data_IF_989877683276
#
_entry.id   IF_989877683276
#
_cell.length_a   1.000
_cell.length_b   1.000
_cell.length_c   1.000
_cell.angle_alpha   90.00
_cell.angle_beta   90.00
_cell.angle_gamma   90.00
#
_symmetry.space_group_name_H-M   'P 1'
#
loop_
_entity.id
_entity.type
_entity.pdbx_description
1 polymer ?
#
# COMPACT_ATOMS: atom_id res chain seq x y z
N UNK A 1 -54.05 7.31 6.92
CA UNK A 1 -54.91 8.26 7.14
C UNK A 1 -53.93 9.24 7.90
N UNK A 2 -53.59 10.60 7.90
CA UNK A 2 -52.55 11.68 8.26
C UNK A 2 -52.87 11.62 9.67
N UNK A 3 -52.44 11.74 10.88
CA UNK A 3 -52.24 12.32 12.11
C UNK A 3 -51.08 13.62 11.52
N UNK A 4 -51.60 14.79 12.43
CA UNK A 4 -50.62 16.61 12.30
C UNK A 4 -50.22 16.63 13.43
N UNK A 5 -49.02 17.87 13.01
CA UNK A 5 -48.64 18.54 13.86
C UNK A 5 -49.38 19.27 14.21
N UNK A 6 -49.64 20.15 15.47
CA UNK A 6 -50.33 20.95 15.90
C UNK A 6 -49.30 22.11 16.37
N UNK A 7 -49.05 23.59 16.08
CA UNK A 7 -48.08 24.32 16.20
C UNK A 7 -48.86 25.52 17.24
N UNK A 8 -48.23 25.91 18.21
CA UNK A 8 -48.40 27.07 19.57
C UNK A 8 -47.55 28.12 18.95
N UNK A 9 -48.18 29.71 18.49
CA UNK A 9 -47.06 30.82 18.33
C UNK A 9 -47.68 31.72 19.22
N UNK A 10 -46.38 32.43 19.82
CA UNK A 10 -46.69 33.65 20.17
C UNK A 10 -45.81 34.66 20.12
N UNK A 11 -46.24 36.19 19.39
CA UNK A 11 -45.39 36.89 18.98
C UNK A 11 -45.56 38.34 19.81
N UNK A 12 -43.90 38.36 19.66
CA UNK A 12 -43.64 40.16 19.88
C UNK A 12 -42.40 40.83 19.47
N UNK A 13 -42.87 41.73 18.54
CA UNK A 13 -41.77 42.20 17.69
C UNK A 13 -41.76 43.78 17.67
N UNK A 14 -40.20 44.26 17.89
CA UNK A 14 -39.82 45.72 17.08
C UNK A 14 -39.25 45.82 16.29
N UNK A 15 -39.79 47.06 15.41
CA UNK A 15 -39.54 47.50 13.98
C UNK A 15 -38.25 48.58 14.44
N UNK A 16 -37.90 49.08 13.32
CA UNK A 16 -36.83 50.33 12.93
C UNK A 16 -36.61 50.40 11.74
N UNK A 17 -37.29 51.67 11.17
CA UNK A 17 -36.93 52.51 10.09
C UNK A 17 -35.86 53.77 9.89
N UNK A 18 -35.46 53.72 9.02
CA UNK A 18 -34.59 54.46 8.58
C UNK A 18 -35.30 55.59 7.05
N UNK A 19 -35.47 56.51 7.32
CA UNK A 19 -36.25 56.79 6.09
C UNK A 19 -34.80 57.92 4.96
N UNK A 20 -35.25 58.21 3.81
CA UNK A 20 -34.19 58.39 3.14
C UNK A 20 -34.97 59.40 1.77
N UNK A 21 -34.42 60.52 1.22
CA UNK A 21 -34.86 60.50 -0.20
C UNK A 21 -34.45 60.47 -1.70
N UNK A 22 -35.10 60.15 -2.51
CA UNK A 22 -34.94 59.95 -4.42
C UNK A 22 -35.52 60.59 -4.75
N UNK A 23 -35.60 61.07 -5.60
CA UNK A 23 -36.56 62.28 -6.65
C UNK A 23 -37.23 62.74 -6.23
N UNK A 24 -37.62 63.95 -5.28
CA UNK A 24 -38.64 64.31 -4.26
C UNK A 24 -39.68 62.99 -3.79
N UNK A 25 -39.59 61.91 -4.14
CA UNK A 25 -40.17 60.88 -3.39
C UNK A 25 -39.59 60.70 -1.71
N UNK A 26 -40.52 60.41 -0.42
CA UNK A 26 -39.98 59.78 0.74
C UNK A 26 -40.10 58.62 0.52
N UNK A 27 -39.10 57.77 0.81
CA UNK A 27 -38.95 56.65 0.54
C UNK A 27 -38.38 55.61 2.43
N UNK A 28 -39.09 54.75 2.96
CA UNK A 28 -38.26 54.23 3.76
C UNK A 28 -37.86 52.60 4.10
N UNK A 29 -37.25 52.32 4.02
CA UNK A 29 -36.55 50.99 4.38
C UNK A 29 -36.72 50.18 5.66
N UNK A 30 -38.05 49.92 6.32
CA UNK A 30 -37.70 49.04 7.31
C UNK A 30 -37.26 47.86 7.98
N UNK A 31 -36.35 48.03 9.04
CA UNK A 31 -35.68 46.57 9.11
C UNK A 31 -36.57 45.81 9.98
N UNK A 32 -37.21 44.46 9.84
CA UNK A 32 -37.44 43.82 10.90
C UNK A 32 -36.27 42.55 11.34
N UNK A 33 -36.00 43.07 12.89
CA UNK A 33 -35.81 42.04 13.27
C UNK A 33 -36.04 40.68 13.95
N UNK A 34 -36.08 39.52 13.17
CA UNK A 34 -36.86 38.39 13.45
C UNK A 34 -35.60 37.56 14.56
N UNK A 35 -35.87 37.77 16.00
CA UNK A 35 -35.11 36.84 17.14
C UNK A 35 -35.83 35.71 16.95
N UNK A 36 -35.58 34.84 16.51
CA UNK A 36 -35.61 33.52 16.38
C UNK A 36 -34.05 32.77 17.64
N UNK A 37 -35.21 32.69 18.97
CA UNK A 37 -34.14 31.56 19.66
C UNK A 37 -34.11 30.44 18.85
N UNK A 38 -33.12 30.20 18.37
CA UNK A 38 -32.88 28.38 18.07
C UNK A 38 -33.05 27.55 18.81
N UNK A 39 -33.86 26.97 20.09
CA UNK A 39 -33.30 25.83 20.45
C UNK A 39 -33.34 25.17 19.30
N UNK A 40 -32.02 24.90 19.47
CA UNK A 40 -31.00 23.56 18.71
C UNK A 40 -32.02 22.28 19.63
N UNK A 41 -33.14 22.05 19.20
CA UNK A 41 -33.25 20.56 19.14
C UNK A 41 -31.87 19.73 18.95
N UNK A 42 -31.18 19.22 19.82
CA UNK A 42 -30.31 18.29 19.44
C UNK A 42 -30.28 17.76 18.08
N UNK A 43 -29.34 17.78 17.30
CA UNK A 43 -29.81 17.02 16.10
C UNK A 43 -30.30 16.00 16.11
N UNK A 44 -31.70 15.62 15.61
CA UNK A 44 -31.80 13.95 15.72
C UNK A 44 -30.58 12.86 15.54
N UNK A 45 -30.52 12.44 16.26
CA UNK A 45 -29.18 11.62 16.50
C UNK A 45 -30.05 10.34 15.88
N UNK A 46 -29.93 10.23 14.45
CA UNK A 46 -30.16 8.54 13.77
C UNK A 46 -29.51 7.52 14.40
N UNK A 47 -29.87 7.33 15.53
CA UNK A 47 -29.91 6.61 16.39
C UNK A 47 -31.09 5.36 16.23
N UNK A 48 -30.33 4.03 15.23
CA UNK A 48 -31.54 3.26 15.89
C UNK A 48 -31.22 2.92 17.25
N UNK A 49 -32.24 2.94 17.82
CA UNK A 49 -32.59 2.97 19.49
C UNK A 49 -31.85 1.93 20.15
N UNK A 50 -31.34 1.08 19.93
CA UNK A 50 -30.98 -0.28 20.29
C UNK A 50 -29.86 -0.63 20.89
N UNK A 51 -28.76 0.37 20.28
CA UNK A 51 -27.39 -0.48 19.91
C UNK A 51 -26.15 0.53 21.19
N UNK A 52 -26.45 -0.66 22.05
CA UNK A 52 -25.12 -0.19 22.85
C UNK A 52 -23.73 -0.05 22.46
N UNK A 53 -22.63 0.92 22.75
CA UNK A 53 -21.35 0.68 22.09
C UNK A 53 -20.44 -0.46 22.91
N UNK A 54 -20.19 -1.44 22.45
CA UNK A 54 -19.43 -2.71 22.74
C UNK A 54 -18.35 -2.13 23.70
N UNK A 55 -18.42 -2.95 25.18
CA UNK A 55 -17.46 -2.81 25.96
C UNK A 55 -16.19 -3.73 26.09
N UNK A 56 -14.87 -3.35 25.63
CA UNK A 56 -13.69 -4.07 25.73
C UNK A 56 -13.85 -5.41 26.93
N UNK A 57 -13.44 -6.28 26.75
CA UNK A 57 -12.76 -7.56 28.04
C UNK A 57 -12.00 -7.47 27.97
N UNK A 58 -11.14 -7.94 29.46
CA UNK A 58 -9.58 -8.07 29.19
C UNK A 58 -8.97 -9.01 28.13
N UNK A 59 -7.95 -9.02 27.67
CA UNK A 59 -7.97 -10.21 26.44
C UNK A 59 -7.10 -11.07 27.31
N UNK A 60 -8.03 -12.52 26.83
CA UNK A 60 -7.05 -13.70 27.81
C UNK A 60 -5.60 -13.90 28.19
N UNK A 61 -4.56 -13.19 27.61
CA UNK A 61 -3.14 -13.13 27.94
C UNK A 61 -2.50 -12.22 27.13
N UNK A 62 -1.20 -11.73 27.08
CA UNK A 62 -0.06 -11.09 26.82
C UNK A 62 -0.27 -11.31 25.13
N UNK A 63 -0.27 -12.69 24.96
CA UNK A 63 0.02 -12.55 23.28
C UNK A 63 -1.54 -12.89 22.50
N UNK A 64 -2.67 -12.11 23.46
CA UNK A 64 -4.07 -12.83 22.73
C UNK A 64 -4.47 -11.58 21.54
N UNK A 65 -4.85 -11.66 20.85
CA UNK A 65 -5.41 -10.51 19.81
C UNK A 65 -6.94 -10.50 19.61
N UNK A 66 -7.62 -9.24 19.05
CA UNK A 66 -9.03 -9.48 18.37
C UNK A 66 -8.51 -9.61 17.57
N UNK A 67 -10.36 -10.47 16.74
CA UNK A 67 -10.32 -10.26 14.88
C UNK A 67 -11.36 -10.09 15.09
N UNK A 68 -12.01 -8.98 14.04
CA UNK A 68 -12.96 -9.03 13.33
C UNK A 68 -13.61 -10.20 12.46
N UNK A 69 -14.38 -10.81 12.57
CA UNK A 69 -14.69 -11.30 11.50
C UNK A 69 -16.56 -10.67 11.02
N UNK A 70 -16.41 -10.03 9.82
CA UNK A 70 -17.17 -8.96 9.00
C UNK A 70 -17.74 -10.17 8.06
N UNK A 71 -19.29 -10.13 8.56
CA UNK A 71 -20.09 -11.23 8.20
C UNK A 71 -20.81 -10.81 6.68
N UNK A 72 -20.78 -12.01 5.76
CA UNK A 72 -21.05 -11.64 4.30
C UNK A 72 -22.29 -10.31 4.45
N UNK A 73 -22.31 -9.77 3.16
CA UNK A 73 -23.71 -8.75 2.58
C UNK A 73 -23.43 -8.32 1.50
N UNK A 74 -24.68 -7.28 1.30
CA UNK A 74 -24.38 -7.27 -0.43
C UNK A 74 -24.87 -4.95 -0.34
N UNK A 75 -24.18 -4.47 -1.30
CA UNK A 75 -24.06 -2.77 -1.22
C UNK A 75 -23.80 -2.07 0.18
N UNK A 76 -24.87 -1.56 0.23
CA UNK A 76 -24.82 -0.70 1.51
C UNK A 76 -25.50 -0.78 2.80
N UNK A 77 -26.28 -2.74 2.72
CA UNK A 77 -26.43 -3.24 3.52
C UNK A 77 -25.96 -3.20 5.21
N UNK A 78 -26.38 -3.21 5.98
CA UNK A 78 -25.76 -3.00 7.37
C UNK A 78 -24.69 -4.08 7.64
N UNK A 79 -23.60 -3.43 8.19
CA UNK A 79 -22.43 -3.79 8.89
C UNK A 79 -22.55 -4.95 9.70
N UNK A 80 -22.45 -5.97 9.97
CA UNK A 80 -22.27 -6.73 10.77
C UNK A 80 -21.22 -7.85 11.19
N UNK A 81 -20.69 -8.42 12.52
CA UNK A 81 -19.79 -8.84 12.53
C UNK A 81 -19.19 -9.13 13.71
N UNK A 82 -18.65 -10.12 14.05
CA UNK A 82 -17.89 -10.86 14.98
C UNK A 82 -16.75 -10.63 15.55
N UNK A 83 -16.65 -10.03 17.23
CA UNK A 83 -15.24 -9.77 17.69
C UNK A 83 -14.75 -11.58 18.18
N UNK A 84 -13.96 -11.85 18.29
CA UNK A 84 -12.92 -13.06 18.57
C UNK A 84 -11.56 -12.76 18.96
N UNK A 85 -11.67 -13.50 20.40
CA UNK A 85 -10.22 -13.42 20.84
C UNK A 85 -8.91 -14.69 20.38
N UNK A 86 -8.01 -14.09 19.87
CA UNK A 86 -7.29 -15.28 18.87
C UNK A 86 -5.86 -14.63 19.87
N UNK A 87 -5.14 -16.28 20.20
CA UNK A 87 -3.85 -16.21 20.28
C UNK A 87 -2.59 -16.64 19.18
N UNK A 88 -2.08 -15.45 19.78
CA UNK A 88 -0.58 -15.24 18.50
C UNK A 88 0.21 -16.32 18.23
N UNK A 89 0.09 -17.45 19.49
CA UNK A 89 0.75 -18.50 19.63
C UNK A 89 0.15 -19.63 18.60
N UNK A 90 -1.27 -19.65 18.03
CA UNK A 90 -2.27 -20.52 17.40
C UNK A 90 -1.32 -20.41 15.75
N UNK A 91 -0.75 -21.52 15.12
CA UNK A 91 -0.65 -21.47 14.24
C UNK A 91 -1.87 -21.59 13.06
N UNK A 92 -2.93 -22.23 13.21
CA UNK A 92 -4.30 -22.24 12.81
C UNK A 92 -5.08 -20.76 12.95
N UNK A 93 -4.69 -19.81 13.92
CA UNK A 93 -5.11 -18.31 13.37
C UNK A 93 -5.03 -18.13 11.74
N UNK A 94 -6.37 -17.67 10.98
CA UNK A 94 -6.27 -17.32 10.10
C UNK A 94 -6.79 -15.74 9.77
N UNK A 95 -6.03 -14.50 9.34
CA UNK A 95 -6.61 -13.13 9.75
C UNK A 95 -6.33 -12.75 8.34
N UNK A 96 -6.40 -11.76 7.85
CA UNK A 96 -5.65 -10.15 7.41
C UNK A 96 -5.64 -9.57 7.81
N UNK A 97 -4.47 -8.17 8.17
CA UNK A 97 -3.83 -7.73 8.88
C UNK A 97 -4.11 -6.12 7.70
N UNK A 98 -5.60 -5.11 8.31
CA UNK A 98 -5.51 -3.85 7.73
C UNK A 98 -4.54 -2.40 7.70
N UNK A 99 -4.10 -2.36 6.68
CA UNK A 99 -3.66 -1.14 6.91
C UNK A 99 -4.02 0.02 6.19
N UNK A 100 -4.02 1.47 7.17
CA UNK A 100 -4.99 2.04 6.36
C UNK A 100 -4.63 3.38 6.85
N UNK A 101 -4.83 4.98 6.13
CA UNK A 101 -4.69 6.18 6.58
C UNK A 101 -6.32 6.10 7.62
N UNK A 102 -6.11 6.50 9.21
CA UNK A 102 -6.82 7.01 9.96
C UNK A 102 -7.46 8.60 9.99
N UNK A 103 -8.11 8.31 9.30
CA UNK A 103 -9.19 9.88 8.79
C UNK A 103 -9.37 10.75 9.81
N UNK A 104 -9.24 11.96 10.07
CA UNK A 104 -9.45 12.92 10.38
C UNK A 104 -10.87 13.76 11.09
N UNK A 105 -11.68 14.33 11.48
CA UNK A 105 -12.45 14.48 12.02
C UNK A 105 -13.87 13.66 13.19
N UNK A 106 -15.15 14.05 13.21
CA UNK A 106 -15.63 13.90 14.12
C UNK A 106 -17.33 13.29 13.79
N UNK A 107 -17.01 13.27 12.61
CA UNK A 107 -18.45 13.20 11.68
C UNK A 107 -19.00 12.41 10.97
N UNK A 108 -18.65 11.15 11.38
CA UNK A 108 -19.46 9.31 10.80
C UNK A 108 -20.16 8.97 12.15
N UNK A 109 -21.36 8.20 11.26
CA UNK A 109 -22.12 7.72 12.56
C UNK A 109 -21.74 5.94 12.17
N UNK A 110 -20.86 5.59 11.46
CA UNK A 110 -20.74 4.45 11.00
C UNK A 110 -20.55 3.34 11.77
N UNK A 111 -21.23 2.31 12.23
CA UNK A 111 -20.66 0.99 13.11
C UNK A 111 -21.07 -0.48 12.69
N UNK A 112 -20.91 -1.09 13.16
CA UNK A 112 -20.74 -2.53 12.87
C UNK A 112 -21.59 -3.37 13.89
N UNK A 113 -22.53 -3.47 13.87
CA UNK A 113 -23.08 -4.09 14.95
C UNK A 113 -22.87 -5.66 15.00
N UNK A 114 -22.59 -6.02 16.17
CA UNK A 114 -22.13 -7.38 16.65
C UNK A 114 -22.73 -8.08 17.27
N UNK A 115 -24.15 -8.17 16.84
CA UNK A 115 -25.49 -8.44 17.77
C UNK A 115 -25.54 -8.16 19.37
N UNK A 116 -26.30 -8.83 19.83
CA UNK A 116 -26.84 -9.01 21.21
C UNK A 116 -27.10 -7.21 21.78
N UNK A 117 -27.58 -6.22 21.20
CA UNK A 117 -27.44 -5.05 21.43
C UNK A 117 -26.11 -4.08 21.57
N UNK A 118 -24.99 -4.93 20.81
CA UNK A 118 -24.08 -4.17 20.54
C UNK A 118 -23.51 -3.70 19.54
N UNK A 119 -22.65 -2.63 19.61
CA UNK A 119 -22.14 -2.53 18.10
C UNK A 119 -20.47 -1.56 18.43
N UNK A 120 -19.96 -1.73 17.21
CA UNK A 120 -18.42 -1.02 17.13
C UNK A 120 -18.43 0.21 16.48
N UNK A 121 -18.16 1.63 16.91
CA UNK A 121 -18.26 2.87 16.29
C UNK A 121 -16.78 2.73 15.31
N UNK A 122 -17.15 3.36 13.84
CA UNK A 122 -16.24 3.28 13.10
C UNK A 122 -15.84 4.68 12.83
N UNK A 123 -14.08 4.81 12.55
CA UNK A 123 -13.51 6.24 12.54
C UNK A 123 -14.08 6.91 11.30
N UNK A 124 -13.38 7.47 10.89
CA UNK A 124 -13.79 7.51 9.70
C UNK A 124 -13.01 7.36 8.52
N UNK A 125 -13.70 6.99 7.35
CA UNK A 125 -13.25 6.41 6.21
C UNK A 125 -13.18 4.71 6.31
N UNK A 126 -13.41 4.16 7.48
CA UNK A 126 -13.37 2.72 8.22
C UNK A 126 -14.75 2.22 7.80
N UNK A 127 -15.10 2.56 7.49
CA UNK A 127 -16.63 2.19 7.20
C UNK A 127 -16.83 2.08 5.37
N UNK A 128 -16.43 3.19 4.62
CA UNK A 128 -16.00 2.71 3.10
C UNK A 128 -15.32 1.69 3.04
N UNK A 129 -13.95 1.51 3.71
CA UNK A 129 -13.50 0.34 3.74
C UNK A 129 -14.20 -1.02 3.94
N UNK A 130 -14.56 -1.33 5.09
CA UNK A 130 -15.20 -2.15 5.32
C UNK A 130 -16.72 -2.79 4.47
N UNK A 131 -17.21 -1.41 3.97
CA UNK A 131 -18.15 -2.01 2.90
C UNK A 131 -17.14 -2.68 1.33
N UNK A 132 -15.96 -2.26 1.08
CA UNK A 132 -15.34 -2.62 0.01
C UNK A 132 -14.64 -4.14 0.14
N UNK A 133 -14.48 -3.93 1.38
CA UNK A 133 -14.04 -5.25 1.88
C UNK A 133 -14.69 -6.63 2.25
N UNK A 134 -16.12 -5.94 1.97
CA UNK A 134 -16.91 -6.87 2.34
C UNK A 134 -17.36 -8.04 1.46
N UNK A 135 -17.34 -9.32 1.76
CA UNK A 135 -17.76 -10.09 0.71
C UNK A 135 -19.44 -10.78 0.76
N UNK A 136 -19.66 -10.66 -0.63
CA UNK A 136 -20.94 -11.49 -0.61
C UNK A 136 -21.39 -12.13 -0.36
N UNK A 137 -20.95 -13.47 0.33
CA UNK A 137 -21.30 -14.48 0.46
C UNK A 137 -20.10 -15.69 1.74
N UNK A 138 -19.08 -15.02 2.03
CA UNK A 138 -18.37 -15.71 3.05
C UNK A 138 -17.98 -14.26 4.15
N UNK A 139 -17.75 -14.59 5.42
CA UNK A 139 -17.40 -13.79 6.30
C UNK A 139 -15.44 -13.25 5.66
N UNK A 140 -15.07 -12.69 6.29
CA UNK A 140 -14.23 -11.99 6.01
C UNK A 140 -13.21 -12.05 7.70
N UNK A 141 -12.14 -12.42 7.87
CA UNK A 141 -11.28 -11.94 9.02
C UNK A 141 -10.37 -10.59 9.07
N UNK A 142 -10.70 -10.07 9.89
CA UNK A 142 -9.43 -8.66 9.81
C UNK A 142 -8.96 -8.10 11.28
N UNK A 143 -7.88 -8.35 10.99
CA UNK A 143 -7.02 -7.27 12.09
C UNK A 143 -7.40 -5.75 11.58
N UNK A 144 -7.62 -4.93 12.39
CA UNK A 144 -8.16 -3.47 12.32
C UNK A 144 -7.71 -3.01 13.80
N UNK A 145 -6.38 -2.05 13.88
CA UNK A 145 -5.94 -1.52 15.28
C UNK A 145 -7.01 -1.03 15.51
N UNK A 146 -7.89 0.15 15.01
CA UNK A 146 -8.92 0.86 15.66
C UNK A 146 -10.31 0.01 15.85
N UNK A 147 -10.24 -1.39 15.68
CA UNK A 147 -11.08 -1.94 16.40
C UNK A 147 -10.80 -2.93 17.25
N UNK A 148 -9.32 -3.68 17.38
CA UNK A 148 -9.15 -4.90 18.00
C UNK A 148 -8.25 -4.92 18.83
N UNK A 149 -7.75 -3.60 18.31
CA UNK A 149 -7.52 -3.00 19.86
C UNK A 149 -8.29 -1.86 20.85
N UNK A 150 -8.01 -2.27 22.59
CA UNK A 150 -9.02 -1.02 23.21
C UNK A 150 -8.35 0.18 23.18
N UNK A 151 -8.77 1.32 22.16
CA UNK A 151 -7.76 2.30 22.14
C UNK A 151 -7.72 3.68 23.53
N UNK A 152 -8.99 3.08 24.34
CA UNK A 152 -9.38 3.92 25.37
C UNK A 152 -8.41 3.69 27.07
N UNK A 153 -7.98 2.44 26.60
CA UNK A 153 -7.07 1.35 27.49
C UNK A 153 -5.42 1.43 27.46
N UNK A 154 -4.59 2.64 27.97
CA UNK A 154 -3.52 2.12 27.81
C UNK A 154 -2.58 1.12 28.70
N UNK A 155 -3.41 0.32 29.50
CA UNK A 155 -2.79 -1.22 29.63
C UNK A 155 -3.06 -1.63 28.49
N UNK A 156 -3.93 -1.48 27.69
CA UNK A 156 -3.93 -2.67 26.70
C UNK A 156 -2.97 -2.40 25.63
N UNK A 157 -3.53 -0.84 25.04
CA UNK A 157 -2.65 -0.61 24.12
C UNK A 157 -1.46 -0.44 23.85
N UNK A 158 -0.66 -0.22 24.37
CA UNK A 158 0.93 0.04 24.75
C UNK A 158 1.62 -1.64 24.52
N UNK A 159 1.15 -2.87 25.45
CA UNK A 159 1.77 -4.37 25.18
C UNK A 159 1.19 -4.40 23.40
N UNK A 160 -0.34 -4.19 23.16
CA UNK A 160 -0.73 -3.96 21.62
C UNK A 160 0.20 -3.81 20.50
N UNK A 161 0.64 -2.65 20.80
CA UNK A 161 1.89 -1.90 19.64
C UNK A 161 2.95 -2.43 19.93
N UNK A 162 3.38 -2.75 21.03
CA UNK A 162 5.08 -3.64 20.72
C UNK A 162 4.60 -5.15 19.97
N UNK A 163 3.41 -5.61 20.01
CA UNK A 163 3.12 -6.58 19.17
C UNK A 163 2.90 -6.57 17.78
N UNK A 164 2.46 -5.07 16.95
CA UNK A 164 2.27 -4.95 15.69
C UNK A 164 3.34 -5.40 14.59
N UNK A 165 4.45 -5.72 15.01
CA UNK A 165 5.66 -5.96 13.80
C UNK A 165 4.47 -7.59 13.99
N UNK A 166 4.46 -8.40 14.74
CA UNK A 166 4.54 -9.78 14.78
C UNK A 166 3.30 -10.08 14.23
N UNK A 167 1.66 -9.19 14.73
CA UNK A 167 0.94 -9.22 14.10
C UNK A 167 0.63 -9.30 12.24
N UNK A 168 1.26 -8.23 11.58
CA UNK A 168 1.34 -8.02 10.45
C UNK A 168 2.17 -9.36 10.07
N UNK A 169 3.95 -9.56 10.43
CA UNK A 169 3.76 -10.82 10.17
C UNK A 169 3.50 -12.32 9.87
N UNK A 170 2.29 -12.45 11.15
CA UNK A 170 1.61 -13.42 11.14
C UNK A 170 0.18 -13.32 10.64
N UNK A 171 -0.42 -12.39 9.95
CA UNK A 171 -1.62 -12.36 9.22
C UNK A 171 -1.01 -13.20 7.70
N UNK A 172 -2.45 -13.38 7.36
CA UNK A 172 -2.08 -14.37 5.72
C UNK A 172 -2.30 -13.28 5.10
N UNK A 173 -2.73 -12.02 4.52
CA UNK A 173 -2.04 -10.87 3.79
C UNK A 173 -2.31 -9.51 4.29
N UNK A 174 -2.05 -8.63 4.08
CA UNK A 174 -2.13 -7.74 4.73
C UNK A 174 -3.12 -6.79 3.34
N UNK A 175 -3.72 -6.15 3.70
CA UNK A 175 -4.93 -5.29 3.13
C UNK A 175 -4.28 -3.70 3.19
N UNK A 176 -3.64 -2.62 2.30
CA UNK A 176 -3.35 -1.62 2.20
C UNK A 176 -4.03 -1.31 1.56
N UNK A 177 -5.19 -0.06 2.49
CA UNK A 177 -5.90 0.54 1.45
C UNK A 177 -5.83 1.74 0.89
N UNK A 178 -5.65 2.35 -0.30
CA UNK A 178 -5.62 3.66 -0.87
C UNK A 178 -6.47 4.88 -0.50
N UNK A 179 -7.90 4.52 -0.46
CA UNK A 179 -8.76 5.31 -0.84
C UNK A 179 -9.79 4.63 -1.54
N UNK A 180 -10.73 5.69 -2.01
CA UNK A 180 -11.85 5.65 -2.89
C UNK A 180 -11.62 5.91 -4.23
N UNK A 181 -11.90 5.16 -5.46
CA UNK A 181 -11.54 5.49 -6.88
C UNK A 181 -11.44 6.58 -7.35
N UNK A 182 -10.70 7.43 -7.43
CA UNK A 182 -10.55 8.44 -9.18
C UNK A 182 -10.68 8.68 -9.81
N UNK A 183 -10.48 9.11 -10.98
CA UNK A 183 -10.27 9.33 -12.20
C UNK A 183 -9.26 8.11 -13.27
N UNK A 184 -8.04 8.29 -12.40
CA UNK A 184 -7.41 7.20 -13.07
C UNK A 184 -6.21 6.24 -12.54
N UNK A 185 -7.30 6.29 -11.25
CA UNK A 185 -6.76 5.13 -9.90
C UNK A 185 -7.23 3.51 -10.79
N UNK A 186 -7.91 3.37 -11.97
CA UNK A 186 -7.63 1.97 -12.22
C UNK A 186 -6.59 1.79 -13.69
N UNK A 187 -6.15 2.76 -14.18
CA UNK A 187 -5.37 2.81 -14.86
C UNK A 187 -3.78 3.03 -14.31
N UNK A 188 -3.83 3.39 -13.14
CA UNK A 188 -2.65 3.80 -12.69
C UNK A 188 -2.59 2.32 -11.60
N UNK A 189 -3.39 0.85 -10.92
CA UNK A 189 -2.88 0.21 -10.57
C UNK A 189 -2.85 -1.05 -11.76
N UNK A 190 -3.27 -0.64 -13.15
CA UNK A 190 -3.11 -1.37 -14.40
C UNK A 190 -1.49 -1.44 -14.82
N UNK A 191 -0.90 -0.20 -14.29
CA UNK A 191 0.35 0.31 -14.86
C UNK A 191 0.98 -0.40 -13.33
N UNK A 192 0.59 -0.56 -12.36
CA UNK A 192 1.56 -0.97 -11.31
C UNK A 192 1.44 -2.54 -11.32
N UNK A 193 0.50 -2.83 -12.02
CA UNK A 193 -0.07 -4.57 -12.41
C UNK A 193 0.99 -4.91 -13.32
N UNK A 194 1.29 -4.15 -14.06
CA UNK A 194 2.10 -4.84 -14.87
C UNK A 194 3.67 -4.84 -14.41
N UNK A 195 3.77 -3.85 -13.80
CA UNK A 195 5.08 -3.86 -13.31
C UNK A 195 5.65 -4.93 -12.12
N UNK A 196 4.25 -5.42 -11.80
CA UNK A 196 4.37 -6.24 -10.54
C UNK A 196 4.89 -7.89 -11.23
N UNK A 197 3.40 -8.10 -12.03
CA UNK A 197 3.03 -9.73 -12.24
C UNK A 197 3.28 -9.49 -13.88
N UNK A 198 4.02 -8.94 -14.70
CA UNK A 198 3.87 -9.54 -15.94
C UNK A 198 5.24 -10.85 -16.13
N UNK A 199 4.97 -11.88 -16.35
CA UNK A 199 6.25 -12.81 -16.75
C UNK A 199 6.03 -12.90 -18.11
N UNK A 200 7.23 -12.27 -18.57
CA UNK A 200 7.75 -12.27 -20.14
C UNK A 200 7.75 -13.23 -20.92
N UNK A 201 7.04 -14.77 -20.27
CA UNK A 201 6.91 -15.71 -21.07
C UNK A 201 6.26 -15.66 -22.39
N UNK A 202 5.13 -15.11 -22.22
CA UNK A 202 3.93 -14.89 -23.01
C UNK A 202 3.98 -13.75 -24.21
N UNK A 203 4.77 -13.09 -24.43
CA UNK A 203 5.02 -12.70 -25.78
C UNK A 203 4.42 -11.21 -25.91
N UNK A 204 3.32 -10.32 -25.36
CA UNK A 204 3.16 -9.30 -25.21
C UNK A 204 3.65 -8.12 -24.53
N UNK A 205 5.06 -8.10 -24.07
CA UNK A 205 5.61 -7.17 -23.42
C UNK A 205 5.79 -5.66 -23.31
N UNK A 206 4.64 -5.00 -24.34
CA UNK A 206 4.47 -3.71 -24.85
C UNK A 206 4.17 -2.91 -23.54
N UNK A 207 4.83 -2.18 -22.96
CA UNK A 207 4.61 -1.53 -21.92
C UNK A 207 3.61 -0.64 -21.81
N UNK A 208 2.81 -0.13 -20.83
CA UNK A 208 1.59 1.22 -20.86
C UNK A 208 2.24 1.87 -21.61
N UNK A 209 3.58 2.72 -21.18
CA UNK A 209 3.93 3.54 -21.64
C UNK A 209 4.32 4.27 -23.33
N UNK A 210 4.52 2.49 -23.63
CA UNK A 210 4.82 2.58 -25.39
C UNK A 210 3.54 3.11 -25.96
N UNK A 211 1.86 2.72 -25.84
CA UNK A 211 1.19 3.05 -26.90
C UNK A 211 0.01 4.28 -26.01
N UNK A 212 0.15 4.52 -24.75
CA UNK A 212 -0.56 5.35 -23.82
C UNK A 212 -0.02 6.74 -24.23
N UNK A 213 -0.50 7.76 -24.27
CA UNK A 213 0.08 9.66 -24.02
C UNK A 213 0.34 9.47 -22.63
N UNK A 214 1.97 9.85 -22.66
CA UNK A 214 2.73 10.33 -21.42
C UNK A 214 2.02 10.51 -20.29
N UNK A 215 0.90 12.09 -20.46
CA UNK A 215 0.33 12.51 -19.85
C UNK A 215 -0.55 11.59 -18.86
N UNK A 216 -1.01 10.72 -19.88
CA UNK A 216 -2.23 9.85 -19.20
C UNK A 216 -1.49 8.64 -17.96
N UNK A 217 0.02 8.28 -18.56
CA UNK A 217 0.68 7.17 -17.62
C UNK A 217 0.85 8.20 -16.30
N UNK A 218 1.59 9.16 -16.51
CA UNK A 218 1.91 10.36 -15.30
C UNK A 218 0.90 10.60 -14.16
N UNK A 219 -0.56 10.52 -15.39
CA UNK A 219 -1.52 11.03 -14.30
C UNK A 219 -1.98 9.85 -13.61
N UNK A 220 -2.01 8.66 -14.02
CA UNK A 220 -2.42 7.62 -13.66
C UNK A 220 -1.17 6.78 -12.39
N UNK A 221 -0.34 7.14 -12.37
CA UNK A 221 0.82 6.90 -11.16
C UNK A 221 1.07 7.47 -10.42
N UNK A 222 0.55 9.51 -10.43
CA UNK A 222 0.14 10.20 -9.69
C UNK A 222 -1.06 9.81 -8.74
N UNK A 223 -1.88 9.79 -9.87
CA UNK A 223 -2.89 9.25 -8.70
C UNK A 223 -2.92 8.40 -7.34
N UNK A 224 -1.62 7.18 -7.65
CA UNK A 224 -1.57 6.24 -6.87
C UNK A 224 -0.59 6.69 -5.55
N UNK A 225 0.50 6.75 -6.16
CA UNK A 225 1.71 7.04 -5.76
C UNK A 225 1.80 8.20 -5.08
N UNK A 226 1.10 9.36 -5.53
CA UNK A 226 0.82 10.58 -4.19
C UNK A 226 -0.55 10.75 -3.04
N UNK A 227 -0.77 9.72 -3.17
CA UNK A 227 -1.82 9.26 -1.56
C UNK A 227 -1.61 9.25 -0.29
N UNK A 228 -1.95 9.95 0.45
CA UNK A 228 -1.69 10.03 2.11
C UNK A 228 -1.17 8.93 2.33
N UNK A 229 -1.65 7.66 2.00
CA UNK A 229 -0.89 6.56 2.75
C UNK A 229 0.72 6.33 2.83
N UNK A 230 1.16 6.45 1.62
CA UNK A 230 2.42 6.94 1.17
C UNK A 230 3.28 8.01 2.32
N UNK A 231 2.69 9.02 2.95
CA UNK A 231 3.01 9.74 3.71
C UNK A 231 3.34 9.19 4.84
N UNK A 232 2.70 7.70 5.77
CA UNK A 232 2.94 7.64 7.14
C UNK A 232 4.09 6.88 7.01
N UNK A 233 4.92 7.15 8.36
CA UNK A 233 5.76 6.33 8.86
C UNK A 233 5.50 5.08 9.24
N UNK A 234 4.20 4.69 9.72
CA UNK A 234 3.71 3.20 9.80
C UNK A 234 4.01 2.40 8.65
N UNK A 235 3.59 3.16 7.31
CA UNK A 235 3.93 2.03 6.54
C UNK A 235 5.25 1.12 6.23
N UNK A 236 6.13 1.12 6.68
CA UNK A 236 7.17 0.40 6.48
C UNK A 236 7.40 -0.50 7.81
N UNK A 237 6.88 -0.11 8.63
CA UNK A 237 6.55 -1.77 9.63
C UNK A 237 5.41 -2.52 9.00
N UNK A 238 4.12 -2.05 8.63
CA UNK A 238 2.63 -2.87 8.04
C UNK A 238 3.61 -3.70 6.46
N UNK A 239 4.03 -2.81 5.77
CA UNK A 239 4.31 -3.14 4.85
C UNK A 239 5.32 -4.29 4.23
N UNK A 240 6.57 -4.02 5.22
CA UNK A 240 7.72 -4.55 5.33
C UNK A 240 7.59 -5.86 5.52
N UNK A 241 6.95 -6.12 6.53
CA UNK A 241 6.97 -7.74 7.22
C UNK A 241 5.95 -8.70 6.72
N UNK A 242 5.31 -8.30 5.71
CA UNK A 242 4.41 -8.80 4.72
C UNK A 242 5.06 -10.12 3.97
N UNK A 243 4.07 -10.76 4.04
CA UNK A 243 4.40 -12.27 2.89
C UNK A 243 3.18 -12.01 1.81
N UNK A 244 2.42 -11.57 1.47
CA UNK A 244 1.71 -11.51 0.91
C UNK A 244 0.72 -10.14 1.24
N UNK A 245 1.17 -9.22 0.15
CA UNK A 245 0.33 -7.79 0.02
C UNK A 245 -0.86 -7.89 -1.29
N UNK A 246 -1.41 -6.80 -0.38
CA UNK A 246 -3.03 -6.35 -1.27
C UNK A 246 -3.26 -4.69 -1.49
N UNK A 247 -2.81 -4.26 -2.37
CA UNK A 247 -3.41 -2.79 -2.17
C UNK A 247 -4.31 -2.36 -3.03
N UNK A 248 -5.55 -1.89 -2.03
CA UNK A 248 -6.98 -1.73 -2.61
C UNK A 248 -6.61 -0.71 -3.08
N UNK A 249 -7.68 0.21 -3.94
CA UNK A 249 -8.62 1.17 -4.39
C UNK A 249 -9.57 0.85 -4.58
N UNK A 250 -10.92 1.74 -3.47
CA UNK A 250 -11.99 0.77 -3.85
C UNK A 250 -11.72 -0.30 -3.78
N UNK A 251 -12.65 -1.25 -4.49
CA UNK A 251 -12.87 -2.90 -4.52
C UNK A 251 -11.85 -3.23 -5.98
N UNK A 252 -10.91 -2.32 -6.27
CA UNK A 252 -9.96 -2.76 -7.55
C UNK A 252 -8.45 -2.81 -6.53
N UNK A 253 -7.99 -3.68 -6.64
CA UNK A 253 -6.68 -4.08 -6.12
C UNK A 253 -5.61 -4.26 -6.71
N UNK A 254 -4.38 -4.26 -7.13
CA UNK A 254 -3.46 -5.23 -7.05
C UNK A 254 -2.84 -5.92 -6.24
N UNK A 255 -2.13 -7.29 -6.63
CA UNK A 255 -1.50 -7.97 -5.39
C UNK A 255 -0.22 -8.60 -5.83
N UNK A 256 0.90 -8.86 -4.98
CA UNK A 256 1.78 -9.13 -4.40
C UNK A 256 2.68 -10.31 -3.99
N UNK A 257 3.16 -11.41 -3.97
CA UNK A 257 3.49 -12.12 -2.51
C UNK A 257 4.83 -13.04 -3.37
N UNK A 258 5.59 -13.16 -2.24
CA UNK A 258 7.26 -13.89 -2.20
C UNK A 258 7.81 -12.53 -2.41
N UNK A 259 9.61 -13.20 -1.89
CA UNK A 259 10.56 -12.50 -2.07
C UNK A 259 10.87 -11.58 -3.57
N UNK A 260 10.53 -12.86 -4.71
CA UNK A 260 10.68 -13.15 -6.21
C UNK A 260 10.01 -12.56 -6.96
N UNK A 261 8.59 -12.26 -6.52
CA UNK A 261 7.87 -11.31 -7.09
C UNK A 261 8.18 -9.97 -6.99
N UNK A 262 8.28 -9.39 -5.26
CA UNK A 262 8.74 -8.24 -4.78
C UNK A 262 9.98 -8.18 -4.98
N UNK A 263 11.25 -8.80 -5.65
CA UNK A 263 12.41 -8.15 -6.26
C UNK A 263 11.97 -7.93 -7.92
N UNK A 264 10.95 -8.77 -8.48
CA UNK A 264 10.20 -8.63 -9.95
C UNK A 264 10.49 -6.98 -10.13
N UNK A 265 9.45 -7.43 -9.01
CA UNK A 265 8.50 -5.76 -8.96
C UNK A 265 9.47 -4.30 -9.09
N UNK A 266 9.97 -4.55 -7.74
CA UNK A 266 11.27 -3.65 -7.47
C UNK A 266 12.55 -3.16 -8.82
N UNK A 267 12.75 -4.06 -9.19
CA UNK A 267 13.61 -4.64 -10.41
C UNK A 267 12.70 -3.76 -11.80
N UNK A 268 11.72 -3.93 -12.18
CA UNK A 268 10.76 -3.43 -13.13
C UNK A 268 10.39 -1.59 -13.00
N UNK A 269 10.60 -1.87 -11.69
CA UNK A 269 10.21 -0.23 -11.45
C UNK A 269 11.61 0.94 -12.09
N UNK A 270 12.30 0.32 -11.37
CA UNK A 270 14.05 0.99 -11.31
C UNK A 270 14.50 0.49 -13.03
N UNK A 271 13.73 -0.75 -13.69
CA UNK A 271 14.24 -0.35 -15.51
C UNK A 271 13.31 -0.18 -16.22
N UNK A 272 12.35 0.31 -15.47
CA UNK A 272 11.24 1.96 -16.52
C UNK A 272 12.05 3.39 -16.09
N UNK A 273 12.10 3.68 -14.62
CA UNK A 273 13.26 4.66 -15.11
C UNK A 273 14.43 4.75 -15.24
N UNK A 274 15.03 3.74 -15.83
CA UNK A 274 16.28 3.80 -16.78
C UNK A 274 16.07 3.87 -18.05
N UNK A 275 14.72 3.19 -18.60
CA UNK A 275 14.52 2.65 -19.85
C UNK A 275 14.85 3.98 -20.83
N UNK A 276 14.87 3.87 -22.09
CA UNK A 276 14.77 4.57 -23.41
C UNK A 276 13.96 6.02 -23.41
N UNK A 277 12.65 5.17 -23.31
CA UNK A 277 11.32 5.68 -23.25
C UNK A 277 10.75 6.38 -22.46
N UNK A 278 11.86 6.62 -20.64
CA UNK A 278 11.51 7.58 -19.83
C UNK A 278 12.40 8.46 -20.06
N UNK A 279 14.11 7.96 -20.56
CA UNK A 279 14.89 8.91 -19.99
C UNK A 279 14.37 10.41 -21.04
N UNK A 280 13.89 9.73 -22.38
CA UNK A 280 13.93 10.51 -23.75
C UNK A 280 12.24 11.91 -23.41
N UNK A 281 11.13 11.25 -22.70
CA UNK A 281 10.28 11.92 -21.84
C UNK A 281 10.00 12.86 -20.68
N UNK A 282 10.31 14.44 -21.06
CA UNK A 282 10.47 14.76 -19.80
C UNK A 282 9.08 14.56 -18.50
N UNK A 283 8.03 14.62 -18.87
CA UNK A 283 7.09 14.29 -18.56
C UNK A 283 6.89 12.81 -17.67
N UNK A 284 7.29 11.62 -18.09
CA UNK A 284 7.57 10.54 -17.69
C UNK A 284 8.69 10.56 -15.79
N UNK A 285 9.80 11.70 -16.90
CA UNK A 285 10.70 11.91 -15.51
C UNK A 285 10.13 12.42 -14.53
N UNK A 286 9.56 12.87 -13.85
CA UNK A 286 8.23 13.28 -12.74
C UNK A 286 7.41 12.73 -12.29
N UNK A 287 7.22 11.07 -12.75
CA UNK A 287 7.02 10.18 -11.81
C UNK A 287 7.72 10.07 -10.72
N UNK A 288 7.32 10.11 -9.80
CA UNK A 288 8.01 10.12 -8.20
C UNK A 288 7.67 8.53 -7.73
N UNK A 289 8.72 7.29 -8.27
CA UNK A 289 8.31 6.21 -7.73
C UNK A 289 9.15 6.22 -6.06
N UNK A 290 9.68 6.56 -5.28
CA UNK A 290 10.57 6.75 -4.21
C UNK A 290 9.26 6.21 -3.58
N UNK A 291 8.14 6.35 -3.35
CA UNK A 291 7.11 5.51 -2.21
C UNK A 291 7.26 3.90 -2.71
N UNK A 292 6.85 3.63 -3.16
CA UNK A 292 6.27 2.64 -3.74
C UNK A 292 7.92 1.59 -3.55
N UNK A 293 9.01 2.26 -4.30
CA UNK A 293 10.44 1.35 -4.68
C UNK A 293 10.87 1.62 -2.79
N UNK A 294 10.49 2.38 -1.91
CA UNK A 294 11.10 2.01 -0.72
C UNK A 294 10.26 1.54 -0.12
N UNK A 295 8.67 1.11 0.07
CA UNK A 295 8.34 0.02 0.52
C UNK A 295 8.78 -1.46 0.11
N UNK A 296 8.92 -1.72 -1.42
CA UNK A 296 9.65 -2.45 -2.03
C UNK A 296 10.38 -3.20 -1.51
N UNK A 297 11.61 -1.89 -1.38
CA UNK A 297 13.33 -2.13 -0.51
C UNK A 297 13.38 -3.09 0.94
N UNK A 298 12.27 -2.07 1.66
CA UNK A 298 11.77 -2.25 3.07
C UNK A 298 11.23 -3.86 2.77
N UNK A 299 10.59 -4.16 2.22
CA UNK A 299 9.99 -5.52 2.36
C UNK A 299 10.96 -6.67 2.36
N UNK A 300 11.90 -6.24 1.09
CA UNK A 300 13.11 -7.12 0.69
C UNK A 300 13.99 -6.95 1.85
N UNK A 301 14.84 -6.03 2.43
CA UNK A 301 15.49 -6.01 3.52
C UNK A 301 14.98 -6.40 4.69
N UNK A 302 13.71 -6.26 5.16
CA UNK A 302 13.23 -7.04 6.31
C UNK A 302 13.34 -8.70 6.13
N UNK A 303 12.90 -9.18 5.12
CA UNK A 303 13.17 -10.52 4.99
C UNK A 303 14.18 -11.17 5.12
N UNK A 304 15.46 -10.88 3.77
CA UNK A 304 16.69 -10.98 4.10
C UNK A 304 17.26 -11.26 5.34
N UNK A 305 17.00 -10.01 6.39
CA UNK A 305 17.23 -9.94 7.73
C UNK A 305 16.31 -11.00 8.81
N UNK A 306 15.05 -11.39 8.36
CA UNK A 306 14.69 -12.78 8.54
C UNK A 306 15.22 -14.19 8.74
N UNK A 307 16.02 -14.21 7.14
CA UNK A 307 16.71 -15.09 7.11
C UNK A 307 18.13 -15.43 7.08
N UNK A 308 18.92 -14.66 7.94
CA UNK A 308 20.19 -14.43 8.56
C UNK A 308 21.33 -13.87 7.24
N UNK A 309 20.66 -13.31 6.05
CA UNK A 309 21.69 -12.72 4.85
C UNK A 309 21.65 -10.76 4.77
N UNK A 310 22.59 -11.20 4.07
CA UNK A 310 23.07 -9.80 4.09
C UNK A 310 22.78 -9.84 2.43
N UNK A 311 21.95 -8.56 1.66
CA UNK A 311 22.02 -8.07 0.70
C UNK A 311 23.05 -7.49 0.07
N UNK A 312 23.57 -7.72 -0.77
CA UNK A 312 24.86 -7.53 -1.79
C UNK A 312 24.06 -6.40 -2.65
N UNK A 313 24.26 -5.03 -3.12
CA UNK A 313 23.89 -4.59 -4.36
C UNK A 313 24.07 -5.19 -5.70
N UNK A 314 22.84 -5.34 -6.23
CA UNK A 314 22.86 -5.45 -7.60
C UNK A 314 23.39 -4.35 -8.93
N UNK A 315 24.16 -4.77 -9.86
CA UNK A 315 24.04 -3.91 -10.65
C UNK A 315 23.41 -3.24 -10.84
N UNK A 316 22.03 -3.45 -10.96
CA UNK A 316 20.86 -2.66 -11.65
C UNK A 316 21.23 -1.40 -10.36
N UNK A 317 21.19 -2.37 -8.84
CA UNK A 317 21.10 -1.22 -7.92
C UNK A 317 21.75 0.16 -8.09
N UNK A 318 22.89 -0.16 -8.16
CA UNK A 318 24.29 0.99 -8.52
C UNK A 318 24.08 1.70 -9.61
N UNK A 319 23.31 1.13 -11.09
CA UNK A 319 23.36 1.55 -11.91
C UNK A 319 21.89 2.54 -11.79
N UNK A 320 20.93 2.44 -11.41
CA UNK A 320 19.66 3.39 -10.77
C UNK A 320 20.12 4.24 -9.95
N UNK A 321 20.78 4.14 -8.91
CA UNK A 321 21.23 4.44 -7.76
C UNK A 321 21.94 5.87 -8.53
N UNK A 322 22.89 5.96 -9.78
CA UNK A 322 23.60 6.82 -10.43
C UNK A 322 22.64 7.59 -11.47
N UNK A 323 22.17 7.29 -11.63
CA UNK A 323 21.09 7.85 -13.09
C UNK A 323 20.76 8.98 -13.55
N UNK A 324 20.91 9.57 -12.31
CA UNK A 324 21.00 10.96 -12.67
C UNK A 324 22.43 12.09 -12.57
N UNK A 325 22.91 11.02 -12.93
CA UNK A 325 24.80 11.27 -13.27
C UNK A 325 24.98 11.86 -14.29
N UNK A 326 25.81 13.02 -14.27
CA UNK A 326 26.15 13.51 -15.96
C UNK A 326 27.07 12.49 -16.44
N UNK A 327 26.92 11.75 -18.10
CA UNK A 327 27.41 11.45 -19.00
C UNK A 327 27.61 11.23 -19.81
N UNK A 328 28.66 11.32 -20.88
CA UNK A 328 29.48 11.65 -22.13
C UNK A 328 28.73 10.72 -23.09
N UNK A 329 28.93 9.29 -22.95
CA UNK A 329 28.52 8.55 -23.96
C UNK A 329 27.09 7.54 -22.52
N UNK A 330 26.00 7.67 -23.15
CA UNK A 330 24.83 7.04 -22.53
C UNK A 330 25.20 5.62 -21.90
N UNK A 331 25.97 4.59 -22.57
CA UNK A 331 26.41 3.34 -22.15
C UNK A 331 27.55 3.30 -20.79
N UNK A 332 28.35 4.82 -20.57
CA UNK A 332 29.04 4.77 -19.28
C UNK A 332 28.30 4.94 -18.38
N UNK A 333 26.77 4.66 -18.18
CA UNK A 333 26.07 4.56 -16.93
C UNK A 333 26.10 3.64 -16.65
N UNK A 334 26.14 2.66 -17.18
CA UNK A 334 26.36 1.01 -17.34
C UNK A 334 27.30 0.56 -17.19
N UNK A 335 27.91 0.70 -18.07
CA UNK A 335 29.74 0.24 -18.06
C UNK A 335 30.51 0.49 -17.31
N UNK A 336 30.46 2.35 -16.90
CA UNK A 336 30.92 2.89 -16.02
C UNK A 336 31.26 2.18 -14.36
N UNK A 337 30.10 1.49 -13.81
CA UNK A 337 29.92 1.19 -12.81
C UNK A 337 30.40 -0.52 -12.49
N UNK A 338 30.71 -1.18 -13.90
CA UNK A 338 30.91 -2.79 -13.69
C UNK A 338 31.52 -3.14 -12.62
N UNK A 339 32.34 -2.46 -12.27
CA UNK A 339 33.76 -2.41 -11.25
C UNK A 339 33.87 -2.16 -10.24
N UNK A 340 32.09 -1.60 -9.48
CA UNK A 340 31.71 -1.68 -8.27
C UNK A 340 30.47 -2.40 -7.47
N UNK A 341 30.33 -3.49 -8.41
CA UNK A 341 29.82 -4.72 -8.32
C UNK A 341 30.78 -5.50 -8.47
N UNK A 342 30.61 -7.22 -7.50
CA UNK A 342 31.28 -8.26 -7.58
C UNK A 342 31.34 -9.00 -9.13
N UNK A 343 32.70 -9.44 -9.12
CA UNK A 343 32.64 -9.96 -10.45
C UNK A 343 31.68 -10.98 -10.55
N UNK A 344 31.11 -11.61 -10.18
CA UNK A 344 30.03 -12.75 -10.19
C UNK A 344 28.58 -12.06 -10.99
N UNK A 345 28.37 -10.69 -10.52
CA UNK A 345 27.31 -10.02 -10.76
C UNK A 345 27.29 -9.17 -11.69
N UNK A 346 28.45 -9.54 -12.79
CA UNK A 346 28.68 -9.05 -14.14
C UNK A 346 28.93 -10.11 -14.93
N UNK A 347 29.22 -11.71 -14.11
CA UNK A 347 29.60 -12.48 -15.26
C UNK A 347 28.20 -12.38 -16.54
N UNK A 348 29.36 -12.75 -17.74
CA UNK A 348 28.53 -12.79 -19.07
C UNK A 348 28.14 -11.25 -20.00
N UNK A 349 28.13 -10.47 -18.88
CA UNK A 349 27.86 -9.02 -19.56
C UNK A 349 29.20 -8.33 -19.74
N UNK A 350 29.60 -7.98 -20.71
CA UNK A 350 30.76 -7.55 -21.11
C UNK A 350 30.50 -6.49 -22.05
N UNK A 351 30.89 -4.89 -21.69
CA UNK A 351 30.93 -4.30 -22.63
C UNK A 351 31.74 -4.01 -23.76
N UNK A 352 30.25 -3.46 -24.52
CA UNK A 352 30.36 -3.50 -26.16
C UNK A 352 30.06 -1.82 -26.31
N UNK A 353 30.77 -0.81 -27.23
CA UNK A 353 30.60 -0.27 -27.70
C UNK A 353 30.71 -0.48 -29.22
N UNK A 354 30.37 -0.97 -29.64
CA UNK A 354 29.79 -1.15 -31.64
C UNK A 354 27.89 -0.84 -31.17
N UNK A 355 27.46 -0.80 -29.83
CA UNK A 355 26.04 -1.20 -30.08
C UNK A 355 25.76 0.24 -29.55
N UNK A 356 24.57 0.65 -30.39
CA UNK A 356 23.59 1.63 -29.75
C UNK A 356 23.49 1.70 -28.12
N UNK A 357 23.31 2.78 -27.66
CA UNK A 357 22.61 2.84 -26.25
C UNK A 357 21.49 2.44 -26.23
N UNK A 358 20.51 2.59 -26.75
CA UNK A 358 19.13 1.62 -26.82
C UNK A 358 19.35 0.36 -26.94
N UNK A 359 20.32 -0.36 -27.77
CA UNK A 359 20.93 -1.95 -27.59
C UNK A 359 21.36 -1.99 -26.51
N UNK A 360 22.33 -1.38 -25.86
CA UNK A 360 23.29 -1.56 -24.57
C UNK A 360 21.97 -1.52 -23.67
N UNK A 361 21.26 -0.78 -23.67
CA UNK A 361 20.05 -1.12 -22.62
C UNK A 361 18.80 -2.08 -22.36
N UNK A 362 18.63 -2.65 -23.70
CA UNK A 362 17.99 -3.46 -24.18
C UNK A 362 18.76 -4.70 -23.38
N UNK A 363 19.81 -5.17 -23.80
CA UNK A 363 20.68 -6.15 -23.28
C UNK A 363 20.78 -6.22 -22.04
N UNK A 364 20.96 -4.35 -20.85
CA UNK A 364 21.02 -4.61 -19.70
C UNK A 364 19.60 -5.00 -19.37
N UNK A 365 18.62 -4.47 -20.14
CA UNK A 365 17.19 -5.62 -19.40
C UNK A 365 17.00 -7.26 -19.28
N UNK A 366 17.38 -7.69 -20.74
CA UNK A 366 17.62 -8.82 -20.49
C UNK A 366 18.51 -9.74 -19.91
N UNK A 367 19.23 -9.19 -19.24
CA UNK A 367 20.26 -9.29 -18.42
C UNK A 367 19.63 -9.41 -16.76
N UNK A 368 19.14 -8.52 -16.57
CA UNK A 368 18.87 -8.19 -15.24
C UNK A 368 17.53 -9.22 -15.01
N UNK A 369 16.66 -9.17 -15.69
CA UNK A 369 16.21 -10.57 -16.40
C UNK A 369 16.03 -11.66 -15.92
N UNK A 370 17.16 -12.19 -16.20
CA UNK A 370 17.50 -13.20 -15.89
C UNK A 370 18.06 -13.31 -14.80
N UNK A 371 18.88 -12.27 -14.37
CA UNK A 371 19.46 -12.34 -12.92
C UNK A 371 18.58 -12.16 -12.04
N UNK A 372 17.32 -11.54 -12.12
CA UNK A 372 16.62 -11.37 -11.07
C UNK A 372 15.16 -12.86 -11.02
N UNK A 373 15.68 -13.75 -12.23
CA UNK A 373 14.69 -14.90 -12.30
C UNK A 373 15.72 -16.12 -11.54
N UNK A 374 16.91 -15.82 -11.38
CA UNK A 374 17.77 -16.62 -10.78
C UNK A 374 18.02 -16.26 -9.38
N UNK A 375 17.06 -16.54 -8.27
CA UNK A 375 17.83 -16.91 -7.05
C UNK A 375 18.63 -17.38 -6.92
N UNK A 376 20.01 -16.60 -6.04
CA UNK A 376 20.92 -16.59 -5.51
C UNK A 376 20.81 -16.56 -4.53
N UNK A 377 20.61 -17.59 -3.82
CA UNK A 377 20.60 -18.12 -2.67
C UNK A 377 21.70 -19.03 -2.83
N UNK A 378 23.14 -17.94 -2.52
CA UNK A 378 24.85 -18.70 -2.53
C UNK A 378 24.35 -18.74 -1.24
N UNK A 379 24.68 -19.98 -0.36
CA UNK A 379 24.51 -20.39 0.51
C UNK A 379 26.09 -20.37 1.60
N UNK A 380 25.81 -20.07 2.99
CA UNK A 380 26.78 -19.74 3.30
C UNK A 380 27.92 -20.91 3.23
N UNK A 381 27.73 -22.11 2.33
CA UNK A 381 28.45 -22.97 1.97
C UNK A 381 29.54 -22.34 0.80
N UNK A 382 28.75 -21.98 -0.03
CA UNK A 382 29.11 -21.67 -1.50
C UNK A 382 30.29 -20.57 -1.12
N UNK A 383 30.66 -19.43 -0.30
CA UNK A 383 30.93 -18.81 0.17
C UNK A 383 32.29 -18.87 0.47
N UNK A 384 32.37 -20.25 1.58
CA UNK A 384 33.60 -21.09 2.38
C UNK A 384 34.49 -21.74 1.08
N UNK A 385 33.88 -22.13 -0.18
CA UNK A 385 34.59 -22.77 -0.97
C UNK A 385 34.91 -22.03 -1.86
N UNK A 386 34.73 -20.30 -1.91
CA UNK A 386 35.77 -19.97 -3.11
C UNK A 386 36.28 -18.94 -1.83
N UNK A 387 36.31 -19.14 -0.88
CA UNK A 387 37.55 -18.71 -0.11
C UNK A 387 38.75 -19.43 0.22
N UNK A 388 38.40 -20.86 -0.37
CA UNK A 388 39.78 -21.79 -0.17
C UNK A 388 40.53 -21.95 -1.47
N UNK A 389 40.77 -20.89 -1.46
CA UNK A 389 41.98 -20.63 -2.64
C UNK A 389 43.29 -21.76 -3.04
N UNK A 390 42.72 -22.69 -3.71
CA UNK A 390 44.38 -22.99 -4.35
C UNK A 390 45.68 -23.40 -3.49
N UNK A 391 45.29 -24.60 -2.62
CA UNK A 391 46.68 -25.67 -1.77
C UNK A 391 46.92 -26.47 -3.12
N UNK A 392 48.15 -26.25 -3.80
CA UNK A 392 48.87 -27.10 -4.97
C UNK A 392 48.76 -28.59 -4.11
N UNK A 393 49.11 -29.73 -4.64
CA UNK A 393 49.45 -30.84 -4.91
C UNK A 393 49.52 -32.02 -5.77
N UNK A 394 50.70 -32.02 -6.86
CA UNK A 394 50.68 -32.52 -7.78
C UNK A 394 51.26 -33.66 -7.24
N UNK A 395 50.87 -35.30 -7.82
CA UNK A 395 52.05 -36.00 -8.04
C UNK A 395 51.11 -37.24 -9.28
N UNK A 396 51.72 -37.94 -10.03
CA UNK A 396 51.91 -39.09 -10.76
C UNK A 396 50.31 -39.75 -10.83
N UNK A 397 50.81 -40.09 -12.71
CA UNK A 397 51.44 -40.91 -13.79
C UNK A 397 50.32 -42.16 -13.80
N UNK A 398 50.34 -42.52 -15.12
CA UNK A 398 49.95 -43.88 -15.99
C UNK A 398 48.92 -44.58 -15.48
N UNK A 399 47.84 -45.11 -15.88
CA UNK A 399 48.41 -46.04 -17.50
C UNK A 399 47.31 -46.60 -17.71
N UNK A 400 47.12 -46.56 -19.33
CA UNK A 400 45.66 -47.19 -20.06
C UNK A 400 45.10 -48.53 -19.48
N UNK A 401 43.86 -48.68 -19.73
CA UNK A 401 43.40 -49.85 -20.49
C UNK A 401 41.71 -49.59 -21.23
N UNK A 402 41.49 -49.69 -22.52
CA UNK A 402 40.34 -50.47 -22.83
C UNK A 402 40.26 -51.54 -22.01
N UNK A 403 39.12 -52.73 -22.35
CA UNK A 403 38.16 -52.85 -23.22
C UNK A 403 36.25 -52.46 -22.20
N UNK A 404 35.67 -52.63 -23.05
CA UNK A 404 35.19 -53.38 -24.32
C UNK A 404 33.75 -52.88 -24.75
#
# INVERSE_FOLDING_TARGET
MASGITYVRQQKTPSLSLPFRVLGYRLSVGFWFRRTKDSVNKPREDTDPDLDQYQYSPLPGERHIRVLELHPGAGSGPLCGTLSDVSLDDSAADFEALSYVWGQGFKNHGRVNLGHGQCLRLLPNLEDILYNLRHKTSPRRLWIDALCINQDDNSEKGPQVMLMAEIYARSTSIIIWLGMPGKHSQLGLEILSFLATSDTRNGSDAAPWDHLPSRQVVAALQDILGRQYFERLWVVQEAALATHIKMHVGRMHIEWSSRAQTRKFLARIKMAELSPSWQQSEELRRVDFRPMRELLEQSLAAEARRNGTVEVPSLLDVVHSIRHRQVTDRRDRIYGVMSLVTPAEVAGFVPDYSLTWEETYRRFYDWVETQVLRDPEITVEEMKEAGEGKGSSNEKRSTAQFPE
#
